data_IF_565772618059
#
_entry.id   IF_565772618059
#
_cell.length_a   1.000
_cell.length_b   1.000
_cell.length_c   1.000
_cell.angle_alpha   90.00
_cell.angle_beta   90.00
_cell.angle_gamma   90.00
#
_symmetry.space_group_name_H-M   'P 1'
#
loop_
_entity.id
_entity.type
_entity.pdbx_description
1 polymer ?
#
# COMPACT_ATOMS: atom_id res chain seq x y z
N UNK A 1 -3.16 -13.78 -14.65
CA UNK A 1 -2.91 -13.04 -14.00
C UNK A 1 -2.04 -12.23 -14.48
N UNK A 2 -2.32 -11.04 -14.90
CA UNK A 2 -1.48 -9.32 -15.69
C UNK A 2 -0.57 -9.29 -14.36
N UNK A 3 0.51 -9.52 -14.93
CA UNK A 3 2.32 -8.98 -14.16
C UNK A 3 1.78 -7.53 -13.29
N UNK A 4 1.19 -7.11 -13.47
CA UNK A 4 0.59 -5.78 -13.39
C UNK A 4 0.05 -5.83 -12.02
N UNK A 5 -1.64 -6.60 -11.61
CA UNK A 5 -1.80 -6.32 -10.55
C UNK A 5 -0.87 -7.60 -9.14
N UNK A 6 -0.10 -8.11 -9.84
CA UNK A 6 1.14 -8.78 -8.58
C UNK A 6 1.66 -7.56 -8.22
N UNK A 7 2.26 -6.71 -9.02
CA UNK A 7 3.46 -5.87 -8.74
C UNK A 7 2.23 -4.47 -7.83
N UNK A 8 0.97 -4.35 -8.28
CA UNK A 8 0.44 -3.48 -7.03
C UNK A 8 0.11 -4.19 -5.48
N UNK A 9 -0.06 -5.12 -5.97
CA UNK A 9 -0.49 -5.87 -4.53
C UNK A 9 0.17 -6.15 -3.91
N UNK A 10 2.05 -6.41 -4.58
CA UNK A 10 2.58 -6.49 -3.24
C UNK A 10 3.58 -4.82 -3.15
N UNK A 11 3.32 -3.72 -3.75
CA UNK A 11 3.42 -2.54 -3.39
C UNK A 11 2.48 -1.99 -2.08
N UNK A 12 0.96 -2.43 -1.84
CA UNK A 12 0.10 -2.66 -1.56
C UNK A 12 0.84 -3.18 0.20
N UNK A 13 0.63 -4.59 -0.08
CA UNK A 13 1.26 -4.70 1.00
C UNK A 13 2.70 -4.15 1.78
N UNK A 14 3.45 -4.15 0.57
CA UNK A 14 4.58 -3.09 1.48
C UNK A 14 4.57 -1.35 1.83
N UNK A 15 3.96 -1.11 1.07
CA UNK A 15 3.06 0.30 2.28
C UNK A 15 2.45 -0.45 3.45
N UNK A 16 1.90 -0.99 3.65
CA UNK A 16 1.31 -1.72 4.85
C UNK A 16 2.16 -2.01 5.71
N UNK A 17 3.29 -2.71 5.49
CA UNK A 17 4.50 -3.09 6.17
C UNK A 17 5.27 -1.61 6.59
N UNK A 18 5.31 -0.69 6.07
CA UNK A 18 5.59 0.69 5.73
C UNK A 18 5.29 1.23 6.89
N UNK A 19 3.82 1.38 6.75
CA UNK A 19 2.78 2.10 7.69
C UNK A 19 3.02 1.86 8.86
N UNK A 20 2.91 0.19 9.33
CA UNK A 20 2.81 -0.67 10.88
C UNK A 20 5.08 0.12 11.28
N UNK A 21 5.85 -0.03 10.14
CA UNK A 21 6.96 0.32 10.84
C UNK A 21 7.28 1.45 11.16
N UNK A 22 6.42 2.85 10.47
CA UNK A 22 6.52 4.33 10.49
C UNK A 22 5.53 3.94 12.03
N UNK A 23 4.37 3.62 12.70
CA UNK A 23 3.91 3.75 13.60
C UNK A 23 4.86 2.89 14.83
N UNK A 24 5.90 1.89 14.69
CA UNK A 24 6.53 1.24 15.62
C UNK A 24 8.15 2.22 15.80
N UNK A 25 8.35 3.43 14.71
CA UNK A 25 8.98 4.58 14.83
C UNK A 25 8.35 6.16 15.55
N UNK A 26 7.34 5.57 16.34
CA UNK A 26 6.32 7.09 16.82
C UNK A 26 6.61 8.63 15.39
N UNK A 27 6.48 7.59 14.22
CA UNK A 27 5.88 8.73 13.40
C UNK A 27 5.08 9.51 13.27
N UNK A 28 4.73 10.95 12.77
CA UNK A 28 3.57 11.51 12.80
C UNK A 28 2.29 10.73 12.13
N UNK A 29 1.33 10.48 12.63
CA UNK A 29 0.15 10.26 12.50
C UNK A 29 -0.34 10.58 10.79
N UNK A 30 0.16 11.56 10.62
CA UNK A 30 -0.60 12.09 9.40
C UNK A 30 -0.31 11.25 8.15
N UNK A 31 1.54 11.37 8.46
CA UNK A 31 1.89 10.57 7.27
C UNK A 31 2.10 9.22 7.28
N UNK A 32 1.54 8.11 8.45
CA UNK A 32 1.17 6.86 8.52
C UNK A 32 -0.19 6.77 7.93
N UNK A 33 -0.90 7.94 7.62
CA UNK A 33 -2.40 8.14 7.35
C UNK A 33 -2.03 7.97 5.47
N UNK A 34 -0.95 9.04 5.08
CA UNK A 34 -1.19 8.90 4.05
C UNK A 34 -0.61 7.96 3.14
N UNK A 35 0.57 7.08 3.96
CA UNK A 35 1.36 5.85 3.10
C UNK A 35 -0.05 4.73 3.52
N UNK A 36 -1.04 4.77 4.60
CA UNK A 36 -2.31 3.84 4.75
C UNK A 36 -3.04 3.97 3.11
N UNK A 37 -3.56 5.26 3.16
CA UNK A 37 -4.23 6.03 1.58
C UNK A 37 -3.45 5.66 0.50
N UNK A 38 -2.50 5.60 0.24
CA UNK A 38 -1.45 4.70 -1.01
C UNK A 38 -1.40 3.59 -1.09
N UNK A 39 -1.68 2.92 0.02
CA UNK A 39 -1.56 1.40 -0.05
C UNK A 39 -2.51 0.59 -0.44
N UNK A 40 -4.01 1.66 -0.06
CA UNK A 40 -5.33 1.50 -0.59
C UNK A 40 -5.76 1.67 -1.60
N UNK A 41 -4.68 2.67 -2.35
CA UNK A 41 -4.95 3.00 -3.82
C UNK A 41 -4.60 2.06 -4.62
N UNK A 42 -3.23 1.66 -4.46
CA UNK A 42 -2.22 0.45 -4.81
C UNK A 42 -3.03 -1.33 -4.72
N UNK A 43 -3.57 -1.18 -4.13
CA UNK A 43 -4.33 -2.71 -3.81
C UNK A 43 -5.78 -2.15 -4.94
N UNK A 44 -6.38 -1.34 -5.01
CA UNK A 44 -7.67 -1.03 -5.66
C UNK A 44 -6.84 -0.88 -7.01
N UNK A 45 -6.15 -0.07 -7.53
CA UNK A 45 -5.55 0.16 -9.04
C UNK A 45 -4.89 -2.17 -9.34
N UNK A 46 -4.37 -2.64 -8.36
CA UNK A 46 -4.39 -4.07 -8.77
C UNK A 46 -5.57 -4.38 -9.15
N UNK A 47 -7.16 -4.14 -8.56
CA UNK A 47 -7.91 -4.90 -8.33
C UNK A 47 -8.65 -4.76 -10.10
N UNK A 48 -8.73 -3.16 -10.68
CA UNK A 48 -8.78 -2.62 -11.47
C UNK A 48 -7.78 -2.84 -12.82
N UNK A 49 -6.53 -3.39 -12.66
CA UNK A 49 -5.65 -4.54 -13.73
C UNK A 49 -6.44 -5.56 -14.02
N UNK A 50 -6.92 -6.49 -12.88
CA UNK A 50 -7.24 -7.77 -13.20
C UNK A 50 -7.85 -8.01 -13.83
N UNK A 51 -8.63 -6.55 -14.56
CA UNK A 51 -9.80 -7.28 -16.00
C UNK A 51 -8.53 -7.27 -17.05
#
# INVERSE_FOLDING_TARGET
MPYWSVLYLGLGGLLLGGAWSMRTQKAPRWAIAIVLVLAAMAIAAAMLTLE
#
